data_IF_969400395141
#
_entry.id   IF_969400395141
#
_cell.length_a   1.000
_cell.length_b   1.000
_cell.length_c   1.000
_cell.angle_alpha   90.00
_cell.angle_beta   90.00
_cell.angle_gamma   90.00
#
_symmetry.space_group_name_H-M   'P 1'
#
loop_
_entity.id
_entity.type
_entity.pdbx_description
1 polymer ?
#
# COMPACT_ATOMS: atom_id res chain seq x y z
N UNK A 1 -5.40 -3.09 5.68
CA UNK A 1 -5.20 -1.56 5.11
C UNK A 1 -6.46 -1.45 4.46
N UNK A 2 -7.67 -1.06 4.64
CA UNK A 2 -9.02 -0.95 3.67
C UNK A 2 -9.42 -0.22 3.11
N UNK A 3 -10.07 0.69 1.99
CA UNK A 3 -10.24 1.71 1.79
C UNK A 3 -12.29 2.00 1.44
N UNK A 4 -12.23 3.36 1.84
CA UNK A 4 -13.90 3.45 1.48
C UNK A 4 -14.33 3.08 0.54
N UNK A 5 -15.17 1.92 0.41
CA UNK A 5 -16.33 1.90 -0.88
C UNK A 5 -17.60 2.64 -0.86
N UNK A 6 -18.15 2.81 0.20
CA UNK A 6 -18.88 3.86 0.27
C UNK A 6 -19.31 4.18 1.43
N UNK A 7 -18.95 6.14 1.24
CA UNK A 7 -19.66 6.89 2.85
C UNK A 7 -21.06 6.50 3.04
N UNK A 8 -20.73 6.81 4.69
CA UNK A 8 -22.08 6.79 5.78
C UNK A 8 -23.47 7.66 4.68
N UNK A 9 -24.76 7.33 5.23
CA UNK A 9 -25.83 8.12 4.93
C UNK A 9 -26.23 8.02 6.06
N UNK A 10 -27.74 8.87 6.58
CA UNK A 10 -28.30 9.27 7.21
C UNK A 10 -28.84 7.44 7.78
N UNK A 11 -28.87 6.70 6.87
CA UNK A 11 -30.04 5.28 6.76
C UNK A 11 -28.52 4.31 6.74
N UNK A 12 -27.13 4.62 6.42
CA UNK A 12 -26.58 3.66 6.09
C UNK A 12 -24.98 3.91 6.63
N UNK A 13 -24.41 2.33 7.29
CA UNK A 13 -23.04 3.08 7.40
C UNK A 13 -22.07 3.01 6.64
N UNK A 14 -20.84 3.54 6.79
CA UNK A 14 -19.32 3.23 5.86
C UNK A 14 -19.20 2.36 5.91
N UNK A 15 -19.24 1.78 4.52
CA UNK A 15 -18.27 0.44 3.89
C UNK A 15 -17.18 0.61 3.52
N UNK A 16 -16.36 -0.15 4.39
CA UNK A 16 -14.85 -0.63 3.54
C UNK A 16 -15.24 -1.77 2.79
N UNK A 17 -13.71 -1.44 1.86
CA UNK A 17 -13.38 -2.94 1.29
C UNK A 17 -11.41 -3.19 1.57
N UNK A 18 -11.26 -4.16 1.83
CA UNK A 18 -9.89 -4.40 1.90
C UNK A 18 -9.30 -4.17 0.91
N UNK A 19 -7.24 -3.60 0.68
CA UNK A 19 -7.04 -3.33 -0.51
C UNK A 19 -6.85 -4.46 -1.41
N UNK A 20 -6.79 -4.39 -2.81
CA UNK A 20 -5.98 -5.82 -3.49
C UNK A 20 -4.89 -5.98 -3.20
N UNK A 21 -4.12 -7.22 -3.84
CA UNK A 21 -2.53 -7.54 -3.75
C UNK A 21 -1.99 -6.84 -4.46
N UNK A 22 -0.77 -6.11 -4.05
CA UNK A 22 -0.11 -5.19 -4.46
C UNK A 22 -0.50 -3.30 -3.98
N UNK A 23 -1.65 -3.72 -3.16
CA UNK A 23 -2.09 -2.03 -2.64
C UNK A 23 -1.89 -2.24 -1.49
N UNK A 24 -1.75 -1.20 -0.66
CA UNK A 24 -1.94 -0.96 0.45
C UNK A 24 -2.69 0.45 1.01
N UNK A 25 -3.15 0.56 2.45
CA UNK A 25 -3.13 1.79 2.92
C UNK A 25 -2.83 1.83 4.81
N UNK A 26 -2.01 2.61 4.98
CA UNK A 26 -1.61 2.80 6.18
C UNK A 26 -2.26 3.79 7.39
N UNK A 27 -3.32 4.13 6.70
CA UNK A 27 -4.44 4.57 7.72
C UNK A 27 -5.77 4.27 7.23
N UNK A 28 -6.95 4.18 8.08
CA UNK A 28 -8.61 4.27 7.50
C UNK A 28 -8.80 5.79 7.65
N UNK A 29 -7.79 6.05 5.84
CA UNK A 29 -8.23 7.04 5.05
C UNK A 29 -9.90 7.03 4.32
N UNK A 30 -10.24 8.00 3.89
CA UNK A 30 -11.41 7.92 2.94
C UNK A 30 -10.97 7.42 1.64
N UNK A 31 -9.66 7.88 1.60
CA UNK A 31 -8.92 7.64 0.06
C UNK A 31 -9.16 6.33 -0.49
N UNK A 32 -8.79 6.06 -1.66
CA UNK A 32 -8.09 4.73 -2.45
C UNK A 32 -6.68 4.33 -1.63
N UNK A 33 -6.25 2.67 -2.10
CA UNK A 33 -5.63 2.35 -1.89
C UNK A 33 -4.23 2.67 -2.60
N UNK A 34 -3.08 2.69 -1.64
CA UNK A 34 -2.00 3.44 -2.41
C UNK A 34 -1.39 1.83 -3.23
N UNK A 35 -1.05 2.09 -4.95
CA UNK A 35 0.15 0.58 -4.80
C UNK A 35 1.33 0.94 -4.14
N UNK A 36 1.57 -0.72 -4.21
CA UNK A 36 3.01 -0.73 -3.48
C UNK A 36 4.00 -0.31 -4.35
N UNK A 37 5.05 -0.11 -3.64
CA UNK A 37 6.53 0.36 -4.55
C UNK A 37 6.73 -1.02 -5.37
N UNK A 38 7.31 -0.94 -6.15
CA UNK A 38 8.19 -2.28 -6.69
C UNK A 38 9.43 -2.18 -6.51
N UNK A 39 9.94 -2.90 -5.97
CA UNK A 39 11.66 -2.82 -5.94
C UNK A 39 12.38 -3.52 -7.73
N UNK A 40 12.92 -2.35 -7.94
CA UNK A 40 13.85 -2.76 -9.37
C UNK A 40 15.26 -3.64 -8.87
N UNK A 41 15.25 -4.88 -8.96
CA UNK A 41 15.99 -5.42 -8.69
C UNK A 41 17.83 -5.30 -9.72
N UNK A 42 16.69 -5.14 -10.99
CA UNK A 42 17.86 -4.73 -11.91
C UNK A 42 18.86 -3.61 -11.34
N UNK A 43 18.32 -2.70 -11.07
CA UNK A 43 18.83 -0.81 -10.75
C UNK A 43 19.75 -1.59 -9.01
N UNK A 44 19.69 -2.85 -8.62
CA UNK A 44 20.32 -2.89 -7.49
C UNK A 44 19.07 -2.96 -5.94
N UNK A 45 17.99 -2.31 -6.34
CA UNK A 45 17.26 -2.62 -5.15
C UNK A 45 16.16 -3.44 -4.94
N UNK A 46 16.63 -4.03 -3.75
CA UNK A 46 15.62 -5.64 -2.88
C UNK A 46 14.93 -4.88 -2.24
N UNK A 47 13.95 -5.70 -1.93
CA UNK A 47 12.87 -6.08 -1.11
C UNK A 47 13.12 -6.50 0.52
N UNK A 48 13.07 -5.62 1.30
CA UNK A 48 13.46 -5.56 2.54
C UNK A 48 11.99 -6.27 3.87
N UNK A 49 11.16 -5.66 3.13
CA UNK A 49 9.80 -5.36 3.72
C UNK A 49 8.62 -5.95 2.48
N UNK A 50 7.78 -7.07 2.55
CA UNK A 50 6.66 -7.00 1.59
C UNK A 50 5.50 -6.53 1.88
N UNK A 51 5.35 -5.93 0.66
CA UNK A 51 3.95 -5.23 0.82
C UNK A 51 2.94 -5.59 1.50
N UNK A 52 2.29 -4.84 2.43
CA UNK A 52 1.56 -5.73 3.28
C UNK A 52 0.13 -4.90 2.95
N UNK A 53 -1.55 -5.11 3.33
CA UNK A 53 -2.26 -4.38 3.08
C UNK A 53 -2.12 -3.14 4.09
N UNK A 54 -1.81 -2.74 4.73
CA UNK A 54 -1.50 -1.55 5.88
C UNK A 54 -0.10 -1.29 5.56
N UNK A 55 0.77 -1.51 5.04
CA UNK A 55 2.03 -0.50 4.62
C UNK A 55 2.97 -0.69 3.18
N UNK A 56 3.19 -0.10 3.22
CA UNK A 56 4.64 -0.33 1.88
C UNK A 56 5.27 -0.97 1.65
N UNK A 57 5.53 -1.45 0.58
CA UNK A 57 6.40 -2.33 0.79
C UNK A 57 8.18 -1.41 0.58
N UNK A 58 8.91 -2.23 1.65
CA UNK A 58 10.45 -1.10 1.76
C UNK A 58 11.19 -2.07 0.70
N UNK A 59 12.18 -1.25 -0.14
CA UNK A 59 13.23 -1.22 -1.03
C UNK A 59 14.41 -0.59 -0.50
N UNK A 60 15.36 -1.47 -0.49
CA UNK A 60 16.24 -0.80 0.29
C UNK A 60 17.56 -1.37 -1.38
N UNK A 61 18.33 -0.17 -1.45
CA UNK A 61 19.50 0.22 -2.44
C UNK A 61 20.69 -0.78 -1.95
N UNK A 62 20.76 -1.73 -2.98
CA UNK A 62 22.22 -2.95 -2.21
C UNK A 62 23.24 -1.49 -2.74
N UNK A 63 24.46 -2.00 -1.82
CA UNK A 63 26.01 -1.04 -1.64
C UNK A 63 26.49 -0.95 -3.41
N UNK A 64 27.00 0.01 -3.16
CA UNK A 64 27.03 0.50 -4.37
C UNK A 64 25.61 0.61 -5.38
N UNK A 65 24.76 0.61 -5.12
CA UNK A 65 23.92 1.58 -6.13
C UNK A 65 23.45 2.36 -5.16
N UNK A 66 23.54 4.04 -6.35
CA UNK A 66 23.05 5.28 -5.13
C UNK A 66 21.83 6.07 -5.73
N UNK A 67 20.96 6.17 -5.42
CA UNK A 67 19.54 7.17 -5.90
C UNK A 67 19.97 8.16 -6.71
#
# INVERSE_FOLDING_TARGET
>A
GERMRRRCSASADTVCSPCQDGYFSARHHHGFCHSCTVCQTRKGSVEVKPCERTSDRLCLCLPGFQP
#
